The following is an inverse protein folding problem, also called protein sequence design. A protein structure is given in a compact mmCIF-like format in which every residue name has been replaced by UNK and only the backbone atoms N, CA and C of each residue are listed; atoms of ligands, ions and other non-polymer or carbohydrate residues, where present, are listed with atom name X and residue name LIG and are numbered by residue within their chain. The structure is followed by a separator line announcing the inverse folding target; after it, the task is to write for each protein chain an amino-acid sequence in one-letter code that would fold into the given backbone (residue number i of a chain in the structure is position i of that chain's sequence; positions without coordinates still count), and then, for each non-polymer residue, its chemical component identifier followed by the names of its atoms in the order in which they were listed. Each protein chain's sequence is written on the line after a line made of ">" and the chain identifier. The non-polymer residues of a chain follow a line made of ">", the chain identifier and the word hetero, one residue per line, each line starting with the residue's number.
data_IF_718392624912
#
_entry.id   IF_718392624912
#
_cell.length_a   1.000
_cell.length_b   1.000
_cell.length_c   1.000
_cell.angle_alpha   90.00
_cell.angle_beta   90.00
_cell.angle_gamma   90.00
#
_symmetry.space_group_name_H-M   'P 1'
#
loop_
_entity.id
_entity.type
_entity.pdbx_description
1 polymer ?
#
# COMPACT_ATOMS: atom_id res chain seq x y z
N UNK A 1 29.19 -2.50 -65.86
CA UNK A 1 29.88 -0.93 -66.20
C UNK A 1 28.12 -0.28 -65.44
N UNK A 2 28.27 0.42 -64.28
CA UNK A 2 27.25 1.38 -63.83
C UNK A 2 27.27 2.56 -64.40
N UNK A 3 26.67 2.92 -65.45
CA UNK A 3 26.28 4.49 -65.54
C UNK A 3 26.24 5.32 -64.50
N UNK A 4 27.09 6.05 -64.20
CA UNK A 4 26.96 6.92 -63.00
C UNK A 4 26.47 8.32 -63.98
N UNK A 5 25.12 8.52 -63.20
CA UNK A 5 24.39 9.79 -64.02
C UNK A 5 24.64 10.72 -63.63
N UNK A 6 25.94 11.72 -63.92
CA UNK A 6 26.30 12.92 -63.74
C UNK A 6 25.44 14.08 -64.08
N UNK A 7 24.11 14.13 -63.83
CA UNK A 7 23.25 15.24 -64.32
C UNK A 7 23.82 16.51 -63.37
N UNK A 8 24.17 17.53 -63.75
CA UNK A 8 24.72 18.91 -63.48
C UNK A 8 23.28 19.57 -62.65
N UNK A 9 23.83 19.58 -60.99
CA UNK A 9 22.61 20.29 -60.28
C UNK A 9 23.17 21.46 -60.53
N UNK A 10 21.98 22.08 -60.77
CA UNK A 10 22.00 23.76 -60.36
C UNK A 10 20.80 24.45 -59.04
N UNK A 11 21.14 25.68 -58.69
CA UNK A 11 20.75 25.54 -57.56
C UNK A 11 19.24 26.41 -57.72
N UNK A 12 18.22 26.67 -56.94
CA UNK A 12 17.42 27.26 -56.39
C UNK A 12 17.00 28.58 -57.06
N UNK A 13 17.84 29.44 -57.03
CA UNK A 13 18.03 30.48 -57.37
C UNK A 13 18.57 30.68 -59.05
N UNK A 14 19.08 30.10 -59.63
CA UNK A 14 19.44 29.71 -60.99
C UNK A 14 18.40 29.10 -61.97
N UNK A 15 17.42 28.59 -61.25
CA UNK A 15 16.21 28.22 -61.91
C UNK A 15 15.26 28.58 -61.74
N UNK A 16 15.18 30.05 -60.64
CA UNK A 16 13.74 31.10 -60.53
C UNK A 16 14.49 31.85 -61.93
N UNK A 17 15.50 32.46 -61.88
CA UNK A 17 16.13 32.98 -62.77
C UNK A 17 15.90 32.56 -64.43
N UNK A 18 15.88 31.36 -64.67
CA UNK A 18 15.91 30.43 -65.47
C UNK A 18 14.36 30.94 -66.35
N UNK A 19 13.05 30.75 -65.64
CA UNK A 19 11.92 30.70 -65.70
C UNK A 19 11.70 32.47 -65.69
N UNK A 20 12.06 32.95 -65.01
CA UNK A 20 11.73 34.44 -64.93
C UNK A 20 12.16 35.26 -65.95
N UNK A 21 13.22 34.78 -67.15
CA UNK A 21 13.62 35.14 -68.37
C UNK A 21 12.76 34.32 -69.23
N UNK A 22 12.04 33.39 -69.33
CA UNK A 22 10.77 32.56 -70.09
C UNK A 22 10.07 33.10 -70.04
N UNK A 23 9.68 33.82 -68.93
CA UNK A 23 8.19 34.81 -68.49
C UNK A 23 8.60 36.25 -69.37
N UNK A 24 9.91 36.26 -69.34
CA UNK A 24 9.91 37.34 -69.49
C UNK A 24 10.16 37.51 -71.77
N UNK A 25 9.75 36.96 -72.14
CA UNK A 25 9.13 36.63 -73.00
C UNK A 25 10.88 35.98 -73.83
N UNK A 26 11.83 35.44 -73.36
CA UNK A 26 12.50 34.66 -73.95
C UNK A 26 12.08 33.03 -74.47
N UNK A 27 12.78 32.83 -75.80
CA UNK A 27 12.53 31.28 -75.78
C UNK A 27 13.05 30.12 -75.12
N UNK A 28 12.58 29.23 -75.18
CA UNK A 28 13.19 28.33 -74.39
C UNK A 28 14.27 27.81 -75.11
N UNK A 29 14.78 27.83 -76.37
CA UNK A 29 15.47 27.41 -77.40
C UNK A 29 16.58 28.35 -77.05
N UNK A 30 16.66 29.58 -77.14
CA UNK A 30 17.57 30.76 -76.61
C UNK A 30 17.88 30.54 -75.31
N UNK A 31 17.57 30.09 -74.50
CA UNK A 31 17.66 30.13 -73.11
C UNK A 31 18.20 28.46 -72.95
N UNK A 32 18.08 27.36 -73.25
CA UNK A 32 18.95 26.21 -73.61
C UNK A 32 20.45 26.51 -74.04
N UNK A 33 20.81 27.17 -75.18
CA UNK A 33 21.72 27.48 -76.06
C UNK A 33 22.77 28.30 -74.82
N UNK A 34 21.66 29.45 -74.24
CA UNK A 34 22.74 30.50 -73.73
C UNK A 34 23.28 30.11 -72.33
N UNK A 35 22.65 28.95 -71.67
CA UNK A 35 22.84 28.69 -70.45
C UNK A 35 23.17 27.28 -70.46
N UNK A 36 22.82 26.42 -71.06
CA UNK A 36 23.93 25.30 -71.41
C UNK A 36 22.68 24.00 -70.58
N UNK A 37 21.28 24.39 -70.29
CA UNK A 37 20.64 23.85 -69.52
C UNK A 37 19.49 22.97 -71.29
N UNK A 38 19.42 21.99 -70.57
CA UNK A 38 17.88 20.75 -71.98
C UNK A 38 16.75 21.54 -71.61
N UNK A 39 16.37 21.72 -73.23
CA UNK A 39 14.92 22.28 -73.04
C UNK A 39 13.85 21.73 -72.22
N UNK A 40 13.79 20.64 -72.03
CA UNK A 40 12.78 19.03 -71.49
C UNK A 40 12.90 19.95 -69.96
N UNK A 41 14.40 19.81 -69.68
CA UNK A 41 14.34 20.53 -68.31
C UNK A 41 14.28 22.09 -67.70
N UNK A 42 13.90 23.14 -68.61
CA UNK A 42 14.02 24.26 -68.70
C UNK A 42 12.23 24.13 -68.86
N UNK A 43 11.05 23.25 -69.41
CA UNK A 43 10.31 23.44 -69.13
C UNK A 43 9.38 22.80 -67.74
N UNK A 44 10.43 21.80 -67.41
CA UNK A 44 9.99 21.15 -65.93
C UNK A 44 10.41 22.54 -64.97
N UNK A 45 10.95 23.07 -64.98
CA UNK A 45 11.24 23.94 -63.89
C UNK A 45 10.28 25.44 -64.91
N UNK A 46 10.01 25.58 -65.21
CA UNK A 46 8.93 26.59 -65.66
C UNK A 46 7.24 25.97 -64.78
N UNK A 47 7.30 24.42 -65.05
CA UNK A 47 6.15 24.16 -64.41
C UNK A 47 6.22 23.88 -62.71
N UNK A 48 6.99 23.88 -62.50
CA UNK A 48 7.88 23.83 -61.09
C UNK A 48 7.58 24.86 -60.23
N UNK A 49 8.02 26.51 -60.71
CA UNK A 49 8.22 27.70 -60.39
C UNK A 49 7.49 28.35 -60.69
N UNK A 50 6.44 28.40 -61.45
CA UNK A 50 5.24 29.08 -62.38
C UNK A 50 4.35 29.86 -60.82
N UNK A 51 3.85 30.88 -60.45
CA UNK A 51 3.48 30.95 -59.80
C UNK A 51 1.84 30.69 -59.88
N UNK A 52 1.23 30.06 -59.54
CA UNK A 52 -0.54 30.12 -59.26
C UNK A 52 -1.36 30.87 -58.70
N UNK A 53 -1.93 31.67 -59.35
CA UNK A 53 -2.81 32.80 -58.86
C UNK A 53 -2.85 34.01 -58.93
N UNK A 54 -3.51 34.83 -59.22
CA UNK A 54 -2.98 36.23 -59.68
C UNK A 54 -3.38 37.42 -58.46
N UNK A 55 -2.09 37.80 -58.21
CA UNK A 55 -1.81 38.60 -56.80
C UNK A 55 -0.92 38.55 -56.10
N UNK A 56 -0.22 39.55 -54.86
CA UNK A 56 0.63 39.48 -54.32
C UNK A 56 0.48 38.16 -53.24
N UNK A 57 -0.30 37.19 -53.27
CA UNK A 57 -0.03 35.32 -52.40
C UNK A 57 -0.18 34.60 -53.46
N UNK A 58 0.76 35.09 -54.61
CA UNK A 58 0.65 33.77 -55.41
C UNK A 58 2.19 32.64 -55.17
N UNK A 59 1.90 31.30 -55.10
CA UNK A 59 2.09 30.72 -54.51
C UNK A 59 3.22 29.63 -55.65
N UNK A 60 4.17 29.07 -56.13
CA UNK A 60 4.21 27.97 -56.78
C UNK A 60 4.11 27.05 -56.58
N UNK A 61 3.98 26.05 -57.30
CA UNK A 61 2.77 24.08 -57.66
C UNK A 61 4.13 23.82 -55.97
N UNK A 62 5.66 24.02 -56.33
CA UNK A 62 6.19 23.27 -54.83
C UNK A 62 6.19 23.87 -53.88
N UNK A 63 6.11 25.07 -53.64
CA UNK A 63 5.59 25.62 -52.30
C UNK A 63 3.79 24.76 -51.98
N UNK A 64 3.46 24.86 -53.04
CA UNK A 64 2.10 24.27 -52.51
C UNK A 64 2.20 23.05 -51.61
N UNK A 65 2.82 22.33 -52.59
CA UNK A 65 2.85 20.74 -52.63
C UNK A 65 3.49 20.33 -51.12
N UNK A 66 4.27 21.22 -50.50
CA UNK A 66 5.58 21.19 -49.64
C UNK A 66 4.60 21.46 -48.22
N UNK A 67 4.00 22.74 -48.12
CA UNK A 67 2.77 22.95 -47.21
C UNK A 67 1.03 21.69 -47.43
N UNK A 68 1.13 21.08 -48.42
CA UNK A 68 0.65 20.13 -48.44
C UNK A 68 1.24 18.60 -47.71
N UNK A 69 2.29 18.71 -47.73
CA UNK A 69 2.67 17.39 -47.36
C UNK A 69 3.07 17.95 -45.53
N UNK A 70 3.48 19.04 -45.44
CA UNK A 70 3.66 19.58 -43.90
C UNK A 70 2.49 19.21 -43.09
N UNK A 71 1.11 19.60 -43.71
CA UNK A 71 0.15 19.51 -43.61
C UNK A 71 -0.23 18.60 -43.29
N UNK A 72 0.09 17.29 -43.72
CA UNK A 72 -0.21 15.93 -43.86
C UNK A 72 0.16 15.46 -42.61
N UNK A 73 1.60 16.30 -42.32
CA UNK A 73 2.33 15.70 -41.33
C UNK A 73 2.04 15.98 -39.88
N UNK A 74 1.54 17.29 -39.99
CA UNK A 74 0.87 17.66 -38.46
C UNK A 74 0.09 16.66 -37.94
N UNK A 75 -0.79 16.63 -39.24
CA UNK A 75 -2.62 15.88 -38.73
C UNK A 75 -2.17 14.64 -38.34
N UNK A 76 -1.37 13.96 -39.35
CA UNK A 76 -0.66 12.68 -38.30
C UNK A 76 -0.02 12.52 -36.91
N UNK A 77 0.86 13.99 -36.86
CA UNK A 77 1.65 13.97 -35.25
C UNK A 77 -0.08 13.65 -34.54
N UNK A 78 -0.97 15.23 -34.89
CA UNK A 78 -2.10 15.51 -33.90
C UNK A 78 -2.73 14.20 -33.60
N UNK A 79 -3.04 13.27 -35.01
CA UNK A 79 -3.66 12.08 -34.38
C UNK A 79 -2.92 10.93 -33.69
N UNK A 80 -1.43 10.89 -33.77
CA UNK A 80 -1.05 9.92 -33.13
C UNK A 80 -0.87 10.41 -31.58
N UNK A 81 -0.81 12.06 -31.57
CA UNK A 81 -0.84 12.34 -30.13
C UNK A 81 -2.06 12.29 -29.11
N UNK A 82 -3.50 12.46 -30.09
CA UNK A 82 -5.12 11.68 -29.60
C UNK A 82 -4.52 10.72 -29.02
N UNK A 83 -4.23 9.68 -29.80
CA UNK A 83 -4.44 8.14 -29.55
C UNK A 83 -3.32 7.95 -28.81
N UNK A 84 -2.52 8.31 -28.04
CA UNK A 84 -1.65 8.22 -27.07
C UNK A 84 -2.28 9.13 -26.21
N UNK A 85 -2.93 9.96 -26.32
CA UNK A 85 -3.82 11.10 -25.14
C UNK A 85 -5.08 9.99 -24.44
N UNK A 86 -5.49 9.14 -25.51
CA UNK A 86 -6.43 8.01 -25.47
C UNK A 86 -6.05 6.91 -24.15
N UNK A 87 -4.80 6.31 -24.38
CA UNK A 87 -4.27 5.66 -23.42
C UNK A 87 -4.27 5.86 -21.64
N UNK A 88 -3.88 7.53 -21.87
CA UNK A 88 -3.93 8.25 -20.78
C UNK A 88 -5.31 8.78 -19.82
N UNK A 89 -6.02 8.94 -20.54
CA UNK A 89 -7.26 9.34 -20.25
C UNK A 89 -8.09 8.49 -19.02
N UNK A 90 -7.78 6.93 -19.38
CA UNK A 90 -7.93 6.12 -18.24
C UNK A 90 -7.41 6.07 -16.81
N UNK A 91 -6.54 6.93 -16.60
CA UNK A 91 -5.55 7.26 -15.46
C UNK A 91 -5.89 8.72 -14.99
N UNK A 92 -6.56 9.74 -15.93
CA UNK A 92 -6.49 10.80 -15.65
C UNK A 92 -8.16 11.18 -14.97
N UNK A 93 -8.40 11.75 -14.44
CA UNK A 93 -10.02 12.04 -13.90
C UNK A 93 -10.64 13.23 -14.46
N UNK A 94 -11.69 13.54 -14.09
CA UNK A 94 -12.04 14.92 -14.87
C UNK A 94 -11.64 16.05 -14.11
N UNK A 95 -11.51 16.13 -12.67
CA UNK A 95 -10.75 16.99 -11.92
C UNK A 95 -9.97 17.57 -12.99
N UNK A 96 -8.35 16.63 -12.73
CA UNK A 96 -7.42 16.92 -13.51
C UNK A 96 -6.75 17.06 -14.16
N UNK A 97 -8.04 17.03 -15.64
CA UNK A 97 -8.12 17.79 -16.96
C UNK A 97 -8.93 19.47 -16.45
N UNK A 98 -9.50 19.46 -15.42
CA UNK A 98 -10.33 20.51 -15.33
C UNK A 98 -9.29 21.84 -14.48
N UNK A 99 -8.24 21.43 -13.38
CA UNK A 99 -6.91 21.70 -13.18
C UNK A 99 -6.01 22.41 -14.28
N UNK A 100 -5.91 21.56 -15.48
CA UNK A 100 -4.82 21.54 -16.50
C UNK A 100 -5.39 22.60 -17.54
N UNK A 101 -6.79 22.74 -17.36
CA UNK A 101 -7.51 24.01 -18.68
C UNK A 101 -7.36 25.53 -17.66
N UNK A 102 -7.53 25.13 -15.98
CA UNK A 102 -7.19 26.71 -15.34
C UNK A 102 -5.89 27.21 -15.15
N UNK A 103 -4.82 26.20 -15.12
CA UNK A 103 -3.38 26.45 -15.45
C UNK A 103 -2.72 26.67 -16.89
N UNK A 104 -3.69 26.89 -17.97
CA UNK A 104 -3.51 27.14 -19.38
C UNK A 104 -4.48 28.08 -19.82
N UNK A 105 -4.89 28.60 -19.57
CA UNK A 105 -6.57 29.47 -19.40
C UNK A 105 -5.83 30.45 -20.39
N UNK A 106 -4.41 31.51 -19.98
CA UNK A 106 -3.81 32.82 -19.91
C UNK A 106 -3.16 32.34 -21.45
N UNK A 107 -2.82 30.98 -21.99
CA UNK A 107 -2.14 30.69 -23.00
C UNK A 107 -2.93 30.23 -24.42
N UNK A 108 -4.21 29.61 -23.77
CA UNK A 108 -4.98 29.09 -24.65
C UNK A 108 -6.35 28.91 -24.84
N UNK A 109 -7.07 29.21 -25.71
CA UNK A 109 -8.31 29.54 -25.42
C UNK A 109 -9.33 28.52 -24.57
N UNK A 110 -10.15 28.76 -23.93
CA UNK A 110 -10.96 27.68 -22.76
C UNK A 110 -11.38 26.80 -23.59
N UNK A 111 -12.43 26.95 -24.52
CA UNK A 111 -13.12 25.92 -25.23
C UNK A 111 -12.25 25.39 -26.43
N UNK A 112 -10.91 25.82 -27.37
CA UNK A 112 -10.57 25.11 -27.88
C UNK A 112 -9.88 23.65 -27.21
N UNK A 113 -9.48 24.32 -26.15
CA UNK A 113 -9.04 23.18 -24.61
C UNK A 113 -10.19 21.92 -24.44
N UNK A 114 -11.22 22.54 -24.43
CA UNK A 114 -12.54 21.75 -23.83
C UNK A 114 -12.32 20.55 -25.02
N UNK A 115 -12.38 21.44 -26.09
CA UNK A 115 -12.48 20.19 -27.31
C UNK A 115 -12.42 19.27 -27.50
N UNK A 116 -10.67 19.79 -27.23
CA UNK A 116 -9.64 18.85 -27.36
C UNK A 116 -9.64 17.96 -26.20
N UNK A 117 -9.77 17.88 -25.22
CA UNK A 117 -9.82 17.08 -23.96
C UNK A 117 -11.02 16.73 -23.79
N UNK A 118 -12.06 16.44 -24.63
CA UNK A 118 -13.65 16.04 -25.17
C UNK A 118 -14.13 16.27 -23.76
N UNK A 119 -13.91 17.58 -22.85
CA UNK A 119 -14.78 17.67 -21.90
C UNK A 119 -15.92 18.96 -22.09
N UNK A 120 -17.36 18.35 -21.77
CA UNK A 120 -17.88 19.16 -22.08
C UNK A 120 -17.58 21.25 -21.11
N UNK A 121 -17.49 22.40 -22.06
CA UNK A 121 -17.32 23.18 -21.63
C UNK A 121 -18.58 23.76 -19.91
N UNK A 122 -19.93 22.98 -19.89
CA UNK A 122 -20.40 23.38 -19.10
C UNK A 122 -19.55 22.42 -17.22
N UNK A 123 -19.44 20.84 -17.77
CA UNK A 123 -18.47 20.48 -16.56
C UNK A 123 -17.55 21.14 -15.85
N UNK A 124 -16.72 21.73 -17.02
CA UNK A 124 -15.69 22.36 -17.01
C UNK A 124 -15.93 23.50 -16.12
N UNK A 125 -16.80 24.62 -16.49
CA UNK A 125 -17.54 25.07 -15.53
C UNK A 125 -18.17 25.57 -14.60
N UNK A 126 -18.89 24.46 -14.31
CA UNK A 126 -19.40 23.75 -13.36
C UNK A 126 -18.24 22.84 -12.11
N UNK A 127 -17.44 22.60 -12.62
CA UNK A 127 -16.23 22.20 -11.83
C UNK A 127 -15.47 23.10 -10.63
N UNK A 128 -15.67 24.53 -11.68
CA UNK A 128 -14.86 25.51 -11.11
C UNK A 128 -16.12 26.16 -9.97
N UNK A 129 -16.92 25.81 -9.83
CA UNK A 129 -18.51 26.22 -9.06
C UNK A 129 -18.64 25.21 -7.97
N UNK A 130 -17.97 24.01 -7.99
CA UNK A 130 -18.50 23.05 -7.00
C UNK A 130 -18.00 23.37 -5.19
N UNK A 131 -18.63 24.25 -4.84
CA UNK A 131 -18.68 24.36 -3.75
C UNK A 131 -18.25 22.35 -2.60
N UNK A 132 -17.35 23.11 -2.37
CA UNK A 132 -16.61 21.29 -1.67
C UNK A 132 -18.03 20.94 -0.97
N UNK A 133 -18.95 19.94 -1.28
CA UNK A 133 -20.31 19.15 -0.78
C UNK A 133 -19.69 18.93 0.87
N UNK A 134 -20.75 19.62 1.87
CA UNK A 134 -21.26 18.79 3.02
C UNK A 134 -20.32 17.40 3.29
N UNK A 135 -20.76 16.36 2.37
CA UNK A 135 -20.37 15.04 2.89
C UNK A 135 -18.75 15.19 2.17
N UNK A 136 -18.38 15.84 1.34
CA UNK A 136 -17.07 16.04 1.09
C UNK A 136 -16.02 16.28 2.75
N UNK A 137 -16.44 17.91 2.95
CA UNK A 137 -15.79 18.16 4.05
C UNK A 137 -16.15 17.42 5.21
N UNK A 138 -17.12 16.46 5.57
CA UNK A 138 -17.24 15.54 6.68
C UNK A 138 -16.25 14.35 6.47
N UNK A 139 -15.97 13.62 5.05
CA UNK A 139 -15.08 12.71 4.91
C UNK A 139 -13.73 13.35 4.84
N UNK A 140 -13.62 14.65 4.64
CA UNK A 140 -11.87 15.18 5.16
C UNK A 140 -11.59 14.83 6.92
N UNK A 141 -12.79 15.68 7.29
CA UNK A 141 -12.29 15.58 8.65
C UNK A 141 -12.85 14.19 9.45
N UNK A 142 -13.33 12.99 8.78
CA UNK A 142 -13.15 11.70 8.88
C UNK A 142 -12.20 11.29 8.88
N UNK A 143 -11.57 11.18 7.75
CA UNK A 143 -10.15 10.85 7.13
C UNK A 143 -9.11 11.36 8.01
N UNK A 144 -8.99 12.90 9.17
CA UNK A 144 -8.24 13.09 10.04
C UNK A 144 -8.35 12.44 11.25
N UNK A 145 -9.54 12.35 11.59
CA UNK A 145 -9.89 11.17 12.97
C UNK A 145 -9.67 10.04 12.06
N UNK A 146 -9.39 9.06 10.84
CA UNK A 146 -9.01 7.85 10.78
C UNK A 146 -7.25 7.83 11.40
N UNK A 147 -6.92 8.97 10.67
CA UNK A 147 -5.02 9.16 10.28
C UNK A 147 -4.88 9.14 11.91
N UNK A 148 -5.51 9.80 13.04
CA UNK A 148 -4.96 10.37 14.24
C UNK A 148 -5.14 8.52 14.86
N UNK A 149 -6.10 7.86 14.67
CA UNK A 149 -6.34 6.56 15.37
C UNK A 149 -5.62 5.71 15.02
N UNK A 150 -5.29 5.36 13.41
CA UNK A 150 -3.89 5.04 12.57
C UNK A 150 -2.97 5.00 13.63
N UNK A 151 -2.04 6.08 13.60
CA UNK A 151 -0.98 7.16 14.45
C UNK A 151 -0.77 6.59 15.77
N UNK A 152 -1.81 6.53 16.54
CA UNK A 152 -2.31 6.50 17.76
C UNK A 152 -1.35 4.65 17.93
N UNK A 153 -2.46 3.92 17.19
CA UNK A 153 -1.96 2.61 17.02
C UNK A 153 -0.87 2.05 16.84
N UNK A 154 -0.34 3.11 16.00
CA UNK A 154 1.20 2.61 15.08
C UNK A 154 1.24 1.84 14.36
N UNK A 155 0.00 1.83 12.98
CA UNK A 155 0.04 1.67 12.29
C UNK A 155 -1.27 0.07 12.39
N UNK A 156 -1.05 -0.20 13.64
CA UNK A 156 -1.96 -1.88 14.01
C UNK A 156 -2.66 -2.21 13.28
N UNK A 157 -3.77 -0.78 13.45
CA UNK A 157 -5.23 -0.80 13.16
C UNK A 157 -5.61 -0.72 11.59
N UNK A 158 -6.69 -2.15 11.37
CA UNK A 158 -6.90 -1.77 10.05
C UNK A 158 -8.41 -1.58 10.71
N UNK A 159 -9.67 -0.85 9.21
CA UNK A 159 -10.96 -0.94 9.04
C UNK A 159 -11.66 -1.44 10.21
N UNK A 160 -12.24 -2.76 10.50
CA UNK A 160 -13.19 -2.79 11.56
C UNK A 160 -12.51 -2.59 13.01
N UNK A 161 -11.18 -2.19 13.26
CA UNK A 161 -11.29 -1.55 14.91
C UNK A 161 -11.41 0.05 14.75
N UNK A 162 -10.74 0.40 13.58
CA UNK A 162 -10.98 2.10 13.74
C UNK A 162 -12.33 2.22 13.56
N UNK A 163 -12.88 1.87 12.79
CA UNK A 163 -14.69 1.55 12.89
C UNK A 163 -15.24 2.17 14.09
N UNK A 164 -14.68 0.68 14.77
CA UNK A 164 -15.55 0.27 16.18
C UNK A 164 -14.92 1.56 17.05
N UNK A 165 -13.27 2.08 16.93
CA UNK A 165 -13.48 3.47 17.78
C UNK A 165 -14.03 4.70 17.71
N UNK A 166 -14.87 4.79 16.53
CA UNK A 166 -15.16 5.45 15.84
C UNK A 166 -16.49 5.92 15.96
N UNK A 167 -17.11 4.41 16.38
CA UNK A 167 -18.58 4.46 16.76
C UNK A 167 -18.27 4.52 18.15
N UNK A 168 -17.88 4.52 19.27
CA UNK A 168 -17.41 4.62 20.58
C UNK A 168 -17.02 6.08 20.80
N UNK A 169 -16.63 7.16 19.71
CA UNK A 169 -16.83 8.55 19.79
C UNK A 169 -17.91 9.29 19.66
N UNK A 170 -19.02 8.49 19.08
CA UNK A 170 -19.85 9.38 18.86
C UNK A 170 -20.52 9.19 17.30
N UNK A 171 -19.16 8.77 16.15
CA UNK A 171 -19.47 8.93 15.19
C UNK A 171 -20.60 7.68 14.37
N UNK A 172 -21.61 8.01 13.72
CA UNK A 172 -22.56 7.44 12.57
C UNK A 172 -22.39 7.31 11.41
N UNK A 173 -21.36 6.07 11.12
CA UNK A 173 -20.64 5.99 9.63
C UNK A 173 -20.42 4.38 9.47
N UNK A 174 -20.77 3.98 8.04
CA UNK A 174 -20.66 2.30 8.06
C UNK A 174 -19.32 1.24 7.58
N UNK A 175 -18.98 0.79 8.10
CA UNK A 175 -17.85 0.20 7.74
C UNK A 175 -17.50 0.18 6.65
N UNK A 176 -17.78 0.32 5.52
CA UNK A 176 -17.69 0.25 4.06
C UNK A 176 -16.89 1.63 3.55
N UNK A 177 -17.55 2.65 4.71
CA UNK A 177 -17.54 4.22 3.89
C UNK A 177 -15.75 4.51 5.02
N UNK A 178 -15.79 3.37 6.20
CA UNK A 178 -14.36 3.72 6.59
C UNK A 178 -13.10 3.31 5.73
N UNK A 179 -13.60 2.02 5.15
CA UNK A 179 -12.51 1.26 3.99
C UNK A 179 -12.74 1.85 3.01
N UNK A 180 -13.42 3.15 2.38
CA UNK A 180 -13.36 3.79 1.25
C UNK A 180 -12.24 4.79 1.93
N UNK A 181 -12.77 5.67 2.90
CA UNK A 181 -11.54 6.94 3.28
C UNK A 181 -9.90 6.09 3.68
N UNK A 182 -9.80 5.20 3.97
CA UNK A 182 -8.60 4.53 4.36
C UNK A 182 -8.08 4.11 3.09
N UNK A 183 -8.93 3.34 2.01
CA UNK A 183 -8.05 3.42 0.68
C UNK A 183 -8.01 4.85 -0.28
N UNK A 184 -8.73 5.59 -0.04
CA UNK A 184 -8.35 6.98 -0.57
C UNK A 184 -7.29 7.74 0.15
N UNK A 185 -7.27 7.54 1.24
CA UNK A 185 -5.85 7.92 2.08
C UNK A 185 -4.88 7.76 2.00
N UNK A 186 -4.42 6.03 1.45
CA UNK A 186 -3.25 4.85 1.39
C UNK A 186 -3.19 4.34 2.56
N UNK A 187 -3.92 4.47 3.65
CA UNK A 187 -4.16 4.03 5.22
C UNK A 187 -4.29 2.54 5.12
N UNK A 188 -2.95 1.90 5.18
CA UNK A 188 -3.02 -0.02 5.64
C UNK A 188 -2.54 -0.30 6.54
N UNK A 189 -3.11 -0.99 7.70
CA UNK A 189 -2.63 -1.85 8.91
C UNK A 189 -1.36 -2.29 8.18
N UNK A 190 -0.31 -2.74 9.09
CA UNK A 190 0.96 -3.03 8.96
C UNK A 190 0.88 -4.66 9.48
N UNK A 191 0.71 -5.47 8.04
CA UNK A 191 0.38 -7.08 8.34
C UNK A 191 1.38 -7.39 7.46
N UNK A 192 2.28 -8.55 8.06
CA UNK A 192 3.00 -9.46 6.93
C UNK A 192 2.58 -11.08 7.25
N UNK A 193 2.37 -11.80 5.92
CA UNK A 193 2.37 -13.06 5.78
C UNK A 193 3.21 -13.78 6.86
N UNK A 194 2.27 -14.98 7.36
CA UNK A 194 2.61 -15.72 8.45
C UNK A 194 3.54 -17.22 7.64
N UNK A 195 4.76 -17.16 8.25
CA UNK A 195 5.63 -18.26 7.66
C UNK A 195 4.94 -19.67 8.53
N UNK A 196 4.49 -20.23 7.37
CA UNK A 196 4.47 -22.30 7.93
C UNK A 196 5.24 -22.74 8.06
N UNK A 197 5.81 -23.39 9.32
CA UNK A 197 6.78 -24.34 9.32
C UNK A 197 6.18 -25.37 9.11
N UNK A 198 7.02 -26.57 8.57
CA UNK A 198 6.46 -27.62 8.27
C UNK A 198 6.47 -28.55 10.05
N UNK A 199 5.90 -29.75 10.17
CA UNK A 199 5.38 -30.85 11.47
C UNK A 199 7.11 -31.34 11.11
N UNK A 200 7.53 -31.53 12.86
CA UNK A 200 8.60 -32.34 12.93
C UNK A 200 7.94 -33.61 13.81
N UNK A 201 8.49 -34.96 13.41
CA UNK A 201 7.97 -36.18 14.08
C UNK A 201 9.18 -36.36 15.19
N UNK A 202 8.24 -36.75 16.10
CA UNK A 202 9.20 -36.98 17.49
C UNK A 202 8.37 -38.04 18.29
N UNK A 203 8.70 -38.39 19.19
CA UNK A 203 7.72 -39.69 20.31
C UNK A 203 7.14 -39.07 21.30
N UNK A 204 6.32 -40.21 21.77
CA UNK A 204 4.92 -39.39 22.57
C UNK A 204 5.16 -39.80 23.79
N UNK A 205 4.76 -38.74 24.41
CA UNK A 205 4.43 -39.15 26.29
C UNK A 205 3.30 -38.30 26.20
N UNK A 206 2.24 -38.99 26.31
CA UNK A 206 0.84 -39.17 26.83
C UNK A 206 0.83 -38.23 28.37
N UNK A 207 0.42 -37.25 28.66
CA UNK A 207 -0.18 -36.21 29.70
C UNK A 207 -1.56 -36.08 29.49
N UNK A 208 -2.50 -35.81 30.69
CA UNK A 208 -3.55 -35.46 30.89
C UNK A 208 -3.71 -34.25 29.95
N UNK A 209 -4.70 -34.20 29.27
CA UNK A 209 -5.36 -32.71 28.37
C UNK A 209 -6.66 -32.24 29.39
N UNK A 210 -6.54 -31.80 30.10
CA UNK A 210 -7.89 -31.30 30.51
C UNK A 210 -8.68 -29.83 30.60
N UNK A 211 -8.31 -29.40 29.25
CA UNK A 211 -8.66 -28.37 28.91
C UNK A 211 -9.45 -28.93 27.68
N UNK A 212 -9.31 -29.73 26.54
CA UNK A 212 -10.09 -30.55 25.72
C UNK A 212 -10.81 -29.31 24.74
N UNK A 213 -9.67 -28.61 24.82
CA UNK A 213 -10.36 -27.43 23.51
C UNK A 213 -11.95 -26.19 24.36
N UNK A 214 -11.82 -26.85 25.33
CA UNK A 214 -12.33 -25.67 26.10
C UNK A 214 -12.03 -24.62 26.66
N UNK A 215 -12.06 -23.67 26.07
CA UNK A 215 -11.23 -22.02 26.55
C UNK A 215 -12.64 -21.30 27.02
N UNK A 216 -13.77 -21.71 27.25
CA UNK A 216 -14.58 -21.32 28.23
C UNK A 216 -14.53 -20.90 29.59
N UNK A 217 -14.76 -19.95 30.24
CA UNK A 217 -14.62 -19.49 31.63
C UNK A 217 -15.75 -18.39 31.39
N UNK A 218 -16.06 -18.39 33.29
CA UNK A 218 -16.91 -17.67 34.04
C UNK A 218 -15.95 -16.36 34.32
N UNK A 219 -15.03 -16.88 35.01
CA UNK A 219 -14.04 -15.29 35.78
C UNK A 219 -12.61 -15.25 34.88
N UNK A 220 -12.09 -14.63 35.67
CA UNK A 220 -10.64 -14.51 35.57
C UNK A 220 -10.11 -15.66 36.22
N UNK A 221 -8.74 -15.71 35.82
CA UNK A 221 -8.09 -16.90 36.96
C UNK A 221 -8.58 -18.38 36.81
N UNK A 222 -9.49 -18.59 36.03
CA UNK A 222 -9.85 -20.28 35.79
C UNK A 222 -8.97 -20.87 35.36
N UNK A 223 -8.79 -20.59 33.94
CA UNK A 223 -7.62 -21.41 33.17
C UNK A 223 -6.83 -20.21 32.41
N UNK A 224 -5.64 -20.48 32.82
CA UNK A 224 -4.26 -19.88 31.85
C UNK A 224 -3.72 -21.07 30.47
N UNK A 225 -3.11 -20.06 29.45
CA UNK A 225 -2.13 -20.60 28.66
C UNK A 225 -1.19 -20.50 28.55
N UNK A 226 -0.07 -21.52 28.69
CA UNK A 226 1.74 -20.75 28.90
C UNK A 226 2.35 -21.62 27.82
N UNK A 227 3.39 -20.37 26.71
CA UNK A 227 4.05 -21.12 25.83
C UNK A 227 5.27 -20.00 25.55
N UNK A 228 6.27 -20.89 24.79
CA UNK A 228 7.47 -20.01 24.61
C UNK A 228 7.77 -19.68 23.40
N UNK A 229 7.66 -18.39 22.72
CA UNK A 229 8.19 -18.16 21.35
C UNK A 229 9.40 -17.36 21.38
N UNK A 230 10.27 -17.18 20.48
CA UNK A 230 11.65 -17.05 20.19
C UNK A 230 11.55 -15.75 19.40
N UNK A 231 12.39 -15.16 19.54
CA UNK A 231 12.81 -13.91 18.86
C UNK A 231 14.02 -13.30 18.92
N UNK A 232 14.50 -12.79 17.80
CA UNK A 232 15.83 -12.93 17.16
C UNK A 232 16.89 -11.43 17.05
N UNK A 233 17.69 -11.19 18.04
CA UNK A 233 18.53 -9.78 18.06
C UNK A 233 20.04 -10.01 17.15
N UNK A 234 20.24 -9.12 17.08
CA UNK A 234 21.43 -9.16 15.93
C UNK A 234 22.67 -9.32 16.94
N UNK A 235 23.27 -8.97 18.02
CA UNK A 235 24.22 -9.11 19.03
C UNK A 235 23.99 -10.75 19.93
N UNK A 236 22.99 -10.87 20.55
CA UNK A 236 22.71 -12.44 21.65
C UNK A 236 22.16 -12.99 20.36
N UNK A 237 21.95 -13.24 19.27
CA UNK A 237 21.30 -14.08 18.17
C UNK A 237 19.27 -14.61 18.62
N UNK A 238 19.12 -15.70 19.02
CA UNK A 238 18.27 -16.32 19.47
C UNK A 238 17.57 -15.67 21.45
N UNK A 239 16.78 -15.34 21.42
CA UNK A 239 16.05 -14.85 22.53
C UNK A 239 15.20 -15.26 23.23
N UNK A 240 14.33 -15.81 24.22
CA UNK A 240 13.03 -16.63 24.08
C UNK A 240 12.10 -15.66 25.16
N UNK A 241 10.69 -15.58 24.65
CA UNK A 241 9.57 -14.96 25.81
C UNK A 241 8.81 -16.30 26.07
N UNK A 242 8.77 -16.71 27.57
CA UNK A 242 7.30 -17.78 28.18
C UNK A 242 6.84 -16.64 28.33
N UNK A 243 5.57 -16.48 28.16
CA UNK A 243 4.59 -15.81 28.28
C UNK A 243 3.03 -16.91 28.83
N UNK A 244 2.63 -16.20 29.80
CA UNK A 244 1.05 -16.36 30.60
C UNK A 244 -0.35 -15.47 29.83
N UNK A 245 -1.11 -16.78 29.68
CA UNK A 245 -2.72 -15.78 29.57
C UNK A 245 -3.69 -16.01 29.70
N UNK A 246 -4.33 -15.62 30.45
CA UNK A 246 -5.50 -15.62 30.93
C UNK A 246 -6.72 -15.76 30.08
N UNK A 247 -7.41 -16.97 30.05
CA UNK A 247 -8.41 -17.19 29.16
C UNK A 247 -9.61 -16.58 28.98
N UNK A 248 -10.15 -16.01 30.04
CA UNK A 248 -11.00 -14.69 30.49
C UNK A 248 -11.22 -13.45 29.81
N UNK A 249 -9.65 -12.85 29.75
CA UNK A 249 -9.47 -11.56 30.15
C UNK A 249 -8.94 -11.31 28.44
N UNK A 250 -8.27 -12.76 28.31
CA UNK A 250 -7.16 -12.53 27.50
C UNK A 250 -5.82 -11.44 27.66
N UNK A 251 -5.54 -11.46 28.49
CA UNK A 251 -4.51 -10.55 29.23
C UNK A 251 -3.55 -11.30 29.21
N UNK A 252 -2.16 -10.98 29.34
CA UNK A 252 -1.23 -11.64 29.17
C UNK A 252 -0.65 -11.37 31.10
N UNK A 253 -0.52 -12.36 31.83
CA UNK A 253 -1.00 -12.05 33.31
C UNK A 253 0.83 -12.11 33.67
N UNK A 254 1.56 -12.75 33.13
CA UNK A 254 2.86 -12.79 33.86
C UNK A 254 3.75 -13.45 32.18
N UNK A 255 4.88 -13.40 32.13
CA UNK A 255 5.81 -13.08 30.88
C UNK A 255 7.19 -13.31 31.78
N UNK A 256 8.30 -13.82 31.19
CA UNK A 256 9.80 -14.23 31.13
C UNK A 256 10.79 -13.85 30.31
N UNK A 257 11.39 -12.97 29.90
CA UNK A 257 12.73 -13.20 28.24
C UNK A 257 14.05 -13.15 28.93
N UNK A 258 14.44 -14.54 28.11
CA UNK A 258 16.01 -14.43 28.67
C UNK A 258 16.70 -15.08 27.15
N UNK A 259 17.81 -14.90 27.41
CA UNK A 259 19.12 -15.48 26.39
C UNK A 259 18.92 -16.90 25.76
N UNK A 260 18.28 -17.90 27.59
CA UNK A 260 18.44 -19.23 27.03
C UNK A 260 16.80 -20.15 27.19
N UNK A 261 16.49 -20.86 26.91
CA UNK A 261 15.39 -21.78 26.75
C UNK A 261 15.31 -22.76 28.15
N UNK A 262 15.65 -22.53 29.09
CA UNK A 262 15.35 -22.92 30.73
C UNK A 262 14.48 -23.19 31.07
N UNK A 263 14.02 -24.18 32.28
CA UNK A 263 12.85 -24.29 33.34
C UNK A 263 12.62 -22.86 33.78
N UNK A 264 13.82 -22.40 34.66
CA UNK A 264 13.35 -20.88 34.87
C UNK A 264 12.90 -19.98 33.82
N UNK A 265 13.08 -19.64 33.26
CA UNK A 265 12.53 -19.20 32.25
C UNK A 265 10.97 -19.10 32.04
N UNK A 266 10.24 -20.40 32.14
CA UNK A 266 8.79 -20.70 32.64
C UNK A 266 8.46 -20.69 34.42
N UNK A 267 9.03 -20.59 34.79
CA UNK A 267 9.10 -20.71 36.75
C UNK A 267 8.79 -19.15 36.66
N UNK A 268 9.98 -18.27 36.24
CA UNK A 268 9.63 -17.21 36.46
C UNK A 268 8.28 -16.07 35.95
N UNK A 269 8.34 -17.00 34.18
CA UNK A 269 7.20 -16.34 33.77
C UNK A 269 5.71 -16.77 34.49
N UNK A 270 5.59 -17.90 35.10
CA UNK A 270 4.27 -17.98 36.13
C UNK A 270 4.79 -17.58 37.34
N UNK A 271 5.76 -17.39 37.88
CA UNK A 271 5.55 -16.77 38.91
C UNK A 271 5.38 -14.94 39.37
N UNK A 272 5.65 -14.43 38.34
CA UNK A 272 5.03 -13.15 37.60
C UNK A 272 3.62 -12.95 37.28
N UNK A 273 3.14 -14.60 36.68
CA UNK A 273 1.72 -14.45 36.86
C UNK A 273 0.80 -14.39 38.41
N UNK A 274 1.56 -15.52 38.58
CA UNK A 274 1.32 -15.67 39.87
C UNK A 274 1.15 -14.26 41.18
N UNK A 275 2.64 -14.27 41.35
CA UNK A 275 2.37 -13.18 42.38
C UNK A 275 1.12 -11.59 42.05
N UNK A 276 1.05 -11.47 40.24
CA UNK A 276 0.18 -10.34 40.19
C UNK A 276 -1.58 -10.27 40.33
N UNK A 277 -1.39 -12.03 39.80
CA UNK A 277 -2.98 -12.31 39.86
C UNK A 277 -3.70 -12.84 41.36
N UNK A 278 -2.66 -13.40 42.24
CA UNK A 278 -3.00 -14.46 43.15
C UNK A 278 -3.82 -15.27 43.11
N UNK A 279 -4.44 -16.17 42.04
CA UNK A 279 -5.75 -16.93 41.66
C UNK A 279 -5.86 -17.81 42.91
N UNK A 280 -7.13 -18.07 42.75
CA UNK A 280 -7.98 -19.16 43.80
C UNK A 280 -7.38 -20.51 43.70
N UNK A 281 -7.59 -21.37 44.64
CA UNK A 281 -7.16 -22.67 44.58
C UNK A 281 -7.94 -23.34 43.14
N UNK A 282 -7.65 -24.17 42.34
CA UNK A 282 -8.18 -25.10 41.33
C UNK A 282 -8.01 -24.66 39.93
N UNK A 283 -7.12 -23.70 39.42
CA UNK A 283 -6.67 -22.80 38.25
C UNK A 283 -5.94 -23.97 37.33
N UNK A 284 -6.39 -23.79 36.27
CA UNK A 284 -6.01 -24.96 35.52
C UNK A 284 -4.44 -24.08 34.37
N UNK A 285 -3.86 -24.63 34.36
CA UNK A 285 -2.31 -23.81 33.82
C UNK A 285 -2.15 -25.46 32.21
N UNK A 286 -2.56 -24.48 30.89
CA UNK A 286 -2.42 -25.63 30.10
C UNK A 286 -1.26 -24.90 29.42
N UNK A 287 -0.39 -26.07 29.05
CA UNK A 287 0.61 -25.69 28.28
C UNK A 287 0.82 -26.65 27.28
N UNK A 288 1.97 -26.93 26.01
CA UNK A 288 2.42 -27.62 25.19
C UNK A 288 3.13 -28.73 26.28
N UNK A 289 3.68 -30.42 25.36
CA UNK A 289 4.62 -31.25 26.06
C UNK A 289 6.13 -30.34 25.58
N UNK A 290 6.03 -29.13 25.97
CA UNK A 290 7.57 -28.38 26.26
C UNK A 290 8.57 -29.15 27.20
N UNK A 291 9.70 -29.52 26.57
CA UNK A 291 10.78 -30.09 28.17
C UNK A 291 10.27 -29.07 29.08
N UNK A 292 10.26 -27.62 29.33
CA UNK A 292 10.45 -27.03 30.10
C UNK A 292 9.41 -27.08 31.37
N UNK A 293 7.85 -27.48 30.18
CA UNK A 293 6.57 -27.79 30.89
C UNK A 293 6.45 -28.89 31.61
N UNK A 294 7.43 -29.85 30.94
CA UNK A 294 7.45 -30.78 31.70
C UNK A 294 8.20 -31.72 32.55
N UNK A 295 9.33 -30.59 32.92
CA UNK A 295 10.51 -30.68 33.92
C UNK A 295 9.56 -31.30 35.38
N UNK A 296 10.27 -32.08 36.20
CA UNK A 296 10.42 -32.35 37.53
C UNK A 296 9.90 -31.18 38.02
N UNK A 297 11.14 -30.24 38.28
CA UNK A 297 11.20 -28.56 38.71
C UNK A 297 10.50 -28.23 38.66
N UNK A 298 9.49 -28.09 37.15
CA UNK A 298 8.20 -27.28 36.76
C UNK A 298 7.06 -27.81 37.36
N UNK A 299 7.17 -28.98 37.21
CA UNK A 299 5.83 -29.87 38.02
C UNK A 299 5.86 -29.85 39.08
N UNK A 300 6.24 -29.92 40.28
CA UNK A 300 7.14 -29.98 41.35
C UNK A 300 6.41 -28.33 41.94
N UNK A 301 7.01 -27.06 41.09
CA UNK A 301 6.70 -25.63 41.75
C UNK A 301 5.16 -25.61 41.27
N UNK A 302 3.88 -26.28 40.21
CA UNK A 302 3.22 -25.81 40.17
C UNK A 302 1.95 -26.51 40.82
N UNK A 303 2.96 -27.36 41.65
CA UNK A 303 2.17 -28.61 42.58
C UNK A 303 1.72 -27.47 44.24
N UNK A 304 2.87 -26.86 44.40
CA UNK A 304 3.16 -26.31 45.83
C UNK A 304 2.79 -25.05 45.88
N UNK A 305 2.10 -24.40 44.10
CA UNK A 305 0.51 -23.53 44.38
C UNK A 305 -0.86 -24.24 43.99
N UNK A 306 -0.58 -25.42 44.40
CA UNK A 306 -2.40 -26.11 44.10
C UNK A 306 -2.68 -25.85 42.33
N UNK A 307 -2.07 -25.51 41.95
CA UNK A 307 -2.01 -25.66 39.96
C UNK A 307 -2.41 -26.72 39.52
N UNK A 308 -3.49 -27.13 38.73
CA UNK A 308 -3.68 -28.42 37.78
C UNK A 308 -3.12 -28.37 36.94
N UNK A 309 -1.70 -28.82 36.41
CA UNK A 309 -1.42 -28.96 34.76
C UNK A 309 -2.38 -29.07 33.90
N UNK A 310 -2.62 -29.06 32.98
CA UNK A 310 -2.75 -29.64 31.45
C UNK A 310 -2.12 -29.51 30.07
N UNK A 311 -2.17 -30.74 29.49
CA UNK A 311 -1.28 -30.62 28.53
C UNK A 311 -1.90 -30.71 26.98
N UNK A 312 -1.48 -29.90 25.63
CA UNK A 312 -1.73 -30.62 24.72
C UNK A 312 -1.41 -31.47 24.13
N UNK A 313 -2.55 -32.33 22.90
CA UNK A 313 -2.10 -33.80 22.39
C UNK A 313 -0.90 -33.30 21.30
N UNK A 314 -0.05 -34.24 21.48
CA UNK A 314 1.57 -34.04 20.10
C UNK A 314 0.58 -34.13 18.99
N UNK A 315 0.83 -32.85 18.38
CA UNK A 315 0.27 -32.46 16.26
C UNK A 315 -0.65 -31.79 16.62
N UNK A 316 -1.34 -31.39 17.91
CA UNK A 316 -3.08 -30.28 18.10
C UNK A 316 -2.58 -29.23 18.48
N UNK A 317 -2.26 -28.82 17.34
CA UNK A 317 -1.87 -27.19 17.23
C UNK A 317 -3.01 -26.29 18.07
N UNK A 318 -4.69 -26.56 17.74
CA UNK A 318 -5.41 -26.15 17.82
C UNK A 318 -5.82 -26.27 19.77
N UNK A 319 -4.98 -26.82 20.11
CA UNK A 319 -5.21 -27.20 21.86
C UNK A 319 -4.73 -25.74 22.55
N UNK A 320 -3.49 -25.46 22.28
CA UNK A 320 -2.97 -24.05 22.44
C UNK A 320 -3.19 -22.52 21.92
N UNK A 321 -4.08 -22.86 20.68
CA UNK A 321 -4.47 -21.70 19.92
C UNK A 321 -4.54 -20.01 20.18
N UNK A 322 -5.23 -20.36 22.01
CA UNK A 322 -5.46 -19.09 22.01
C UNK A 322 -4.15 -17.93 22.67
N UNK A 323 -2.91 -18.82 23.17
CA UNK A 323 -1.48 -18.49 23.33
C UNK A 323 -0.82 -18.24 21.89
N UNK A 324 -1.23 -18.84 21.28
CA UNK A 324 0.07 -19.15 19.29
C UNK A 324 -1.31 -17.91 19.40
N UNK A 325 -2.17 -17.61 19.07
CA UNK A 325 -2.93 -16.52 18.84
C UNK A 325 -2.25 -15.33 19.26
N UNK A 326 -2.14 -15.42 20.22
CA UNK A 326 -1.14 -13.81 21.37
C UNK A 326 0.34 -13.58 20.07
N UNK A 327 1.03 -14.64 20.67
CA UNK A 327 2.42 -14.48 19.74
C UNK A 327 2.59 -14.53 18.19
N UNK A 328 1.09 -14.86 17.48
CA UNK A 328 1.21 -14.37 16.06
C UNK A 328 0.81 -12.84 16.07
N UNK A 329 0.00 -12.22 17.06
CA UNK A 329 0.12 -10.93 17.41
C UNK A 329 0.98 -9.97 17.66
N UNK A 330 1.96 -10.42 18.71
CA UNK A 330 3.03 -10.09 19.17
C UNK A 330 4.07 -10.02 17.49
N UNK A 331 4.24 -10.85 17.06
CA UNK A 331 5.38 -11.19 15.41
C UNK A 331 4.79 -9.93 14.62
N UNK A 332 3.40 -9.92 14.31
CA UNK A 332 2.94 -9.68 13.48
C UNK A 332 2.78 -8.02 13.67
N UNK A 333 2.65 -7.32 14.57
CA UNK A 333 2.27 -5.90 15.21
C UNK A 333 3.43 -5.36 15.44
N UNK A 334 4.66 -6.11 16.07
CA UNK A 334 5.90 -5.68 16.50
C UNK A 334 7.11 -6.66 16.29
N UNK A 335 7.38 -7.63 16.37
CA UNK A 335 8.71 -8.40 15.86
C UNK A 335 8.99 -8.07 14.75
N UNK A 336 7.92 -8.72 13.96
CA UNK A 336 8.62 -8.43 11.97
C UNK A 336 8.89 -6.94 11.57
N UNK A 337 8.72 -5.94 12.43
CA UNK A 337 8.79 -4.75 11.89
C UNK A 337 9.99 -4.19 12.33
N UNK A 338 10.62 -4.83 13.13
CA UNK A 338 12.04 -3.74 14.25
C UNK A 338 13.43 -4.78 13.96
N UNK A 339 14.22 -4.72 14.13
CA UNK A 339 15.36 -5.56 14.20
C UNK A 339 16.04 -4.94 15.46
N UNK A 340 16.11 -5.52 16.57
CA UNK A 340 16.59 -5.47 17.66
C UNK A 340 17.83 -5.74 17.93
N UNK A 341 18.89 -4.56 18.45
CA UNK A 341 20.31 -4.82 18.64
C UNK A 341 20.60 -5.75 19.27
N UNK A 342 19.97 -5.75 20.47
CA UNK A 342 20.25 -6.93 21.50
C UNK A 342 19.11 -7.34 22.66
N UNK A 343 19.50 -8.08 23.39
CA UNK A 343 18.86 -8.78 24.52
C UNK A 343 18.12 -7.62 25.04
N UNK A 344 18.33 -5.95 25.57
CA UNK A 344 18.10 -5.24 26.35
C UNK A 344 16.96 -4.19 25.24
N UNK A 345 17.17 -4.50 24.49
CA UNK A 345 16.65 -3.24 23.40
C UNK A 345 15.79 -4.62 23.12
N UNK A 346 15.83 -5.53 23.12
CA UNK A 346 14.20 -6.64 22.90
C UNK A 346 13.31 -6.42 24.06
N UNK A 347 13.73 -6.39 25.17
CA UNK A 347 13.03 -7.29 26.65
C UNK A 347 12.56 -5.45 26.87
N UNK A 348 13.07 -4.06 26.66
CA UNK A 348 12.25 -2.99 26.84
C UNK A 348 11.18 -3.14 25.86
N UNK A 349 11.23 -3.39 24.72
CA UNK A 349 10.11 -3.21 23.54
C UNK A 349 9.17 -4.85 23.48
N UNK A 350 9.35 -5.57 23.79
CA UNK A 350 8.32 -6.89 24.55
C UNK A 350 8.03 -5.94 25.94
N UNK A 351 8.37 -5.55 26.49
CA UNK A 351 7.78 -4.63 28.02
C UNK A 351 6.68 -3.99 27.35
N UNK A 352 7.32 -2.95 26.54
CA UNK A 352 5.98 -1.68 26.26
C UNK A 352 5.21 -2.56 25.32
N UNK A 353 5.29 -3.59 24.55
CA UNK A 353 3.81 -4.29 23.28
C UNK A 353 3.16 -4.81 24.87
N UNK A 354 3.44 -5.62 25.60
CA UNK A 354 3.21 -6.21 26.43
C UNK A 354 2.11 -5.65 27.25
N UNK A 355 3.05 -4.82 28.16
CA UNK A 355 2.07 -4.00 29.20
C UNK A 355 1.37 -2.09 28.55
N UNK A 356 1.94 -1.55 27.88
CA UNK A 356 1.66 -0.04 26.98
C UNK A 356 0.74 -0.47 26.12
N UNK A 357 0.80 -1.46 25.44
CA UNK A 357 -0.03 -1.54 24.32
C UNK A 357 -1.62 -3.20 24.36
N UNK A 358 -0.76 -4.22 24.47
CA UNK A 358 -1.74 -5.14 24.47
C UNK A 358 -2.44 -5.32 25.43
N UNK A 359 -2.08 -5.57 26.69
CA UNK A 359 -2.90 -5.49 27.84
C UNK A 359 -3.79 -4.32 28.02
N UNK A 360 -3.59 -3.05 27.56
CA UNK A 360 -4.30 -1.92 28.19
C UNK A 360 -4.67 -0.82 26.77
N UNK A 361 -4.29 -1.04 26.06
CA UNK A 361 -4.77 -0.49 24.42
C UNK A 361 -5.19 -1.31 23.63
N UNK A 362 -4.83 -2.26 23.12
CA UNK A 362 -5.45 -2.94 22.22
C UNK A 362 -6.58 -3.56 22.36
N UNK A 363 -7.55 -3.69 21.62
CA UNK A 363 -8.99 -3.23 21.69
C UNK A 363 -9.03 -5.50 20.86
N UNK A 364 -9.82 -6.17 21.28
CA UNK A 364 -10.13 -7.64 21.17
C UNK A 364 -11.34 -7.59 20.77
N UNK A 365 -11.57 -8.56 19.51
CA UNK A 365 -13.27 -8.96 18.64
C UNK A 365 -13.76 -9.23 19.56
N UNK A 366 -13.07 -10.78 20.06
CA UNK A 366 -13.74 -11.55 21.14
C UNK A 366 -13.79 -11.14 22.55
N UNK A 367 -13.41 -9.96 22.86
CA UNK A 367 -13.75 -9.36 23.86
C UNK A 367 -14.68 -7.85 23.74
N UNK A 368 -15.70 -8.28 22.70
CA UNK A 368 -16.61 -6.75 22.45
C UNK A 368 -15.84 -5.50 22.04
N UNK A 369 -14.53 -6.04 21.36
CA UNK A 369 -13.61 -4.86 21.57
C UNK A 369 -13.37 -3.87 22.55
N UNK A 370 -13.18 -4.76 23.68
CA UNK A 370 -12.98 -4.35 24.86
C UNK A 370 -11.28 -4.49 24.97
N UNK A 371 -10.39 -3.60 25.97
CA UNK A 371 -8.92 -3.95 26.32
C UNK A 371 -9.29 -5.29 27.31
N UNK A 372 -7.77 -6.27 27.58
CA UNK A 372 -7.63 -7.34 28.05
C UNK A 372 -7.96 -6.31 29.87
N UNK A 373 -7.41 -5.45 30.20
CA UNK A 373 -7.35 -4.69 31.34
C UNK A 373 -8.77 -4.36 31.55
N UNK A 374 -9.19 -3.61 30.71
CA UNK A 374 -10.58 -3.10 31.28
C UNK A 374 -11.23 -4.48 31.51
N UNK A 375 -11.26 -5.55 30.96
CA UNK A 375 -12.39 -6.97 31.28
C UNK A 375 -12.10 -6.92 32.82
N UNK A 376 -10.55 -7.17 33.06
CA UNK A 376 -10.17 -7.34 34.69
C UNK A 376 -10.56 -6.53 35.64
N UNK A 377 -10.31 -4.89 35.22
CA UNK A 377 -11.65 -3.69 35.90
C UNK A 377 -13.06 -3.85 35.83
N UNK A 378 -13.49 -4.64 35.33
CA UNK A 378 -14.99 -4.98 35.23
C UNK A 378 -15.25 -6.21 36.39
N UNK A 379 -14.51 -6.81 36.44
CA UNK A 379 -14.86 -7.54 37.13
C UNK A 379 -14.32 -7.28 38.90
N UNK A 380 -13.08 -6.89 38.83
CA UNK A 380 -12.95 -6.18 40.00
C UNK A 380 -13.51 -5.06 40.99
N UNK A 381 -14.25 -4.82 39.84
CA UNK A 381 -15.55 -3.32 40.32
C UNK A 381 -16.71 -3.80 40.45
N UNK A 382 -16.71 -5.19 40.06
CA UNK A 382 -18.60 -6.40 40.51
C UNK A 382 -18.08 -7.15 42.22
N UNK A 383 -16.72 -7.47 42.28
CA UNK A 383 -16.48 -8.13 43.46
C UNK A 383 -16.42 -7.24 44.67
#
# INVERSE_FOLDING_TARGET
>A
MERKNTGKKYNNEFKKTIVDLYHSGNSVKELSSEYGVSEVTIYKWVKEFTPIGLGEESMTPKELAAIQKENLRLKQEVENLKKGYGHIREKVTETDLTEFIEEHKKQYPVQKMCEILEIPRSSHYQSLQLVVSNREQENKELTKKIYLIYLESKGRYGAPKIHKILLTKGFSLSLKRVQRLMSKASIRSITKKKYRPYPSKEKVIQLDNLLKRDFTTQTINEKWVADITYIHTLKDGWCYLASVLDLHSKKIVGYSFSRSMTTELVIKAFDNAHSSQKPSEGLVLHTDLGSQYTSSEFTQHTQNHHIKQSFSQKGCPYDNACIESFHAILKKEEVNHVQYLDYQTAKLAIFQFIEGWYNRKRIHSSLGYKTPQAIEDQITKTA
#
